data_IF_646764214556
#
_entry.id   IF_646764214556
#
_cell.length_a   1.000
_cell.length_b   1.000
_cell.length_c   1.000
_cell.angle_alpha   90.00
_cell.angle_beta   90.00
_cell.angle_gamma   90.00
#
_symmetry.space_group_name_H-M   'P 1'
#
loop_
_entity.id
_entity.type
_entity.pdbx_description
1 polymer ?
#
# COMPACT_ATOMS: atom_id res chain seq x y z
N UNK A 1 -7.02 76.00 -65.83
CA UNK A 1 -7.07 74.45 -66.05
C UNK A 1 -6.26 73.05 -64.88
N UNK A 2 -7.40 72.60 -64.01
CA UNK A 2 -7.26 71.61 -63.65
C UNK A 2 -8.58 70.91 -63.19
N UNK A 3 -8.13 69.19 -63.55
CA UNK A 3 -9.08 68.21 -63.32
C UNK A 3 -9.42 68.14 -62.31
N UNK A 4 -10.94 66.99 -61.89
CA UNK A 4 -10.74 66.60 -60.66
C UNK A 4 -10.86 65.43 -60.60
N UNK A 5 -9.92 65.44 -59.03
CA UNK A 5 -10.20 63.82 -58.38
C UNK A 5 -9.86 62.37 -58.85
N UNK A 6 -8.79 61.86 -59.05
CA UNK A 6 -8.56 60.57 -58.63
C UNK A 6 -8.19 59.83 -57.33
N UNK A 7 -8.81 58.88 -57.16
CA UNK A 7 -8.82 58.43 -55.92
C UNK A 7 -8.17 56.83 -56.50
N UNK A 8 -7.43 56.62 -55.30
CA UNK A 8 -6.38 55.16 -55.60
C UNK A 8 -7.22 53.83 -54.48
N UNK A 9 -7.59 53.16 -54.98
CA UNK A 9 -8.06 51.98 -53.94
C UNK A 9 -6.89 51.00 -53.31
N UNK A 10 -6.94 50.78 -51.86
CA UNK A 10 -5.98 50.67 -51.11
C UNK A 10 -6.71 49.11 -51.09
N UNK A 11 -6.05 47.88 -51.57
CA UNK A 11 -6.12 46.51 -51.53
C UNK A 11 -5.59 46.26 -50.08
N UNK A 12 -6.55 45.62 -49.08
CA UNK A 12 -6.16 44.97 -48.08
C UNK A 12 -5.72 43.20 -48.24
N UNK A 13 -4.63 42.95 -48.08
CA UNK A 13 -3.80 41.45 -47.80
C UNK A 13 -4.11 40.92 -46.37
N UNK A 14 -5.42 40.60 -46.23
CA UNK A 14 -5.88 39.56 -44.97
C UNK A 14 -4.37 38.23 -45.14
N UNK A 15 -3.56 38.08 -44.45
CA UNK A 15 -2.93 36.86 -44.07
C UNK A 15 -3.34 36.02 -42.89
N UNK A 16 -4.13 34.65 -43.32
CA UNK A 16 -4.99 34.00 -42.08
C UNK A 16 -3.72 33.34 -41.70
N UNK A 17 -2.77 33.31 -40.37
CA UNK A 17 -1.83 33.25 -39.60
C UNK A 17 -2.83 32.04 -38.43
N UNK A 18 -2.82 30.69 -39.36
CA UNK A 18 -3.50 29.23 -38.80
C UNK A 18 -2.81 29.43 -37.03
N UNK A 19 -2.92 29.96 -35.94
CA UNK A 19 -2.34 29.59 -34.82
C UNK A 19 -3.03 28.33 -34.37
N UNK A 20 -2.07 27.06 -34.58
CA UNK A 20 -2.64 26.01 -34.31
C UNK A 20 -2.10 25.94 -32.56
N UNK A 21 -2.85 25.79 -31.78
CA UNK A 21 -2.55 25.91 -30.20
C UNK A 21 -2.38 24.19 -30.17
N UNK A 22 -1.33 24.09 -30.01
CA UNK A 22 -0.55 22.79 -29.66
C UNK A 22 -1.14 22.50 -28.32
N UNK A 23 -2.35 21.76 -27.90
CA UNK A 23 -2.47 20.98 -26.35
C UNK A 23 -1.55 20.38 -26.37
N UNK A 24 -0.88 20.70 -24.97
CA UNK A 24 0.26 20.21 -24.50
C UNK A 24 -0.22 18.70 -24.36
N UNK A 25 0.35 18.07 -24.55
CA UNK A 25 0.13 16.32 -24.65
C UNK A 25 -0.11 16.01 -23.41
N UNK A 26 -1.14 15.31 -22.56
CA UNK A 26 -0.81 15.34 -21.37
C UNK A 26 0.91 14.15 -21.08
N UNK A 27 1.60 14.08 -20.60
CA UNK A 27 2.76 13.73 -20.16
C UNK A 27 1.93 12.73 -19.40
N UNK A 28 1.97 10.96 -19.91
CA UNK A 28 1.66 10.33 -19.31
C UNK A 28 2.26 10.15 -18.17
N UNK A 29 1.52 10.12 -16.78
CA UNK A 29 2.17 9.98 -15.16
C UNK A 29 3.17 8.77 -15.59
N UNK A 30 4.69 8.95 -15.04
CA UNK A 30 5.35 7.62 -14.53
C UNK A 30 4.46 6.93 -13.78
N UNK A 31 3.96 6.07 -14.16
CA UNK A 31 3.53 5.09 -12.72
C UNK A 31 4.63 4.93 -11.94
N UNK A 32 4.41 5.01 -10.84
CA UNK A 32 5.68 4.91 -9.67
C UNK A 32 5.02 3.50 -8.86
N UNK A 33 5.16 2.48 -9.83
CA UNK A 33 5.59 1.06 -8.83
C UNK A 33 6.47 0.45 -8.23
N UNK A 34 6.04 0.43 -7.44
CA UNK A 34 6.99 -0.21 -6.06
C UNK A 34 7.06 -1.86 -6.41
N UNK A 35 8.26 -2.21 -5.64
CA UNK A 35 8.64 -3.73 -5.54
C UNK A 35 9.00 -3.87 -4.17
N UNK A 36 8.08 -4.93 -3.48
CA UNK A 36 9.15 -5.28 -2.09
C UNK A 36 9.04 -6.70 -1.87
N UNK A 37 9.87 -7.47 -1.59
CA UNK A 37 11.34 -8.83 -1.28
C UNK A 37 11.48 -8.73 0.05
N UNK A 38 10.66 -9.92 0.32
CA UNK A 38 10.53 -10.30 1.66
C UNK A 38 10.43 -9.69 2.52
N UNK A 39 9.38 -8.22 1.85
CA UNK A 39 8.41 -7.33 2.83
C UNK A 39 9.57 -6.09 2.72
N UNK A 40 10.32 -6.19 2.28
CA UNK A 40 11.09 -5.01 2.09
C UNK A 40 11.19 -4.25 0.83
N UNK A 41 11.26 -2.60 0.81
CA UNK A 41 11.20 -2.13 -0.59
C UNK A 41 12.33 -2.01 -1.34
N UNK A 42 12.68 -2.55 -2.52
CA UNK A 42 13.81 -2.53 -3.69
C UNK A 42 13.83 -1.73 -4.40
N UNK A 43 14.28 -0.58 -4.87
CA UNK A 43 14.73 0.15 -5.68
C UNK A 43 15.82 -0.41 -6.59
N UNK A 44 15.75 -0.33 -7.91
CA UNK A 44 16.60 -0.59 -8.92
C UNK A 44 16.67 0.49 -9.87
N UNK A 45 17.87 0.89 -10.65
CA UNK A 45 18.07 1.77 -11.75
C UNK A 45 17.23 2.26 -12.47
N UNK A 46 16.46 1.13 -13.12
CA UNK A 46 15.05 1.09 -13.91
C UNK A 46 14.38 0.63 -13.48
N UNK A 47 13.11 1.23 -12.80
CA UNK A 47 12.14 0.68 -12.20
C UNK A 47 11.01 0.19 -12.99
N UNK A 48 10.44 -0.74 -12.76
CA UNK A 48 9.08 -1.45 -12.85
C UNK A 48 8.51 0.02 -14.62
N UNK A 49 7.92 -1.06 -14.95
CA UNK A 49 7.22 -0.32 -16.43
C UNK A 49 6.28 -0.60 -16.89
N UNK A 50 4.84 -0.06 -17.02
CA UNK A 50 4.09 -0.56 -17.95
C UNK A 50 4.06 -0.49 -19.10
N UNK A 51 4.23 -1.61 -20.13
CA UNK A 51 3.97 -1.91 -21.55
C UNK A 51 2.99 -1.93 -22.06
N UNK A 52 1.96 -1.67 -22.78
CA UNK A 52 0.69 -1.96 -23.36
C UNK A 52 -0.14 -2.64 -22.63
N UNK A 53 -0.39 -2.25 -21.39
CA UNK A 53 -1.18 -2.90 -20.28
C UNK A 53 -0.37 -3.67 -19.15
N UNK A 54 0.65 -4.65 -19.41
CA UNK A 54 1.41 -5.28 -18.54
C UNK A 54 2.65 -5.08 -18.12
N UNK A 55 2.32 -5.21 -16.73
CA UNK A 55 3.90 -5.18 -15.37
C UNK A 55 4.76 -5.36 -15.86
N UNK A 56 5.96 -4.52 -16.45
CA UNK A 56 7.89 -5.28 -16.38
C UNK A 56 8.59 -5.41 -15.42
N UNK A 57 8.80 -5.97 -15.07
CA UNK A 57 10.36 -5.53 -14.02
C UNK A 57 11.62 -5.96 -14.44
N UNK A 58 12.73 -5.23 -13.77
CA UNK A 58 13.57 -5.82 -14.08
C UNK A 58 14.30 -6.56 -13.44
N UNK A 59 14.71 -8.01 -14.45
CA UNK A 59 14.95 -9.24 -14.26
C UNK A 59 16.08 -9.49 -13.01
N UNK A 60 17.30 -8.80 -13.22
CA UNK A 60 18.88 -9.31 -13.21
C UNK A 60 18.34 -8.71 -11.06
N UNK A 61 17.49 -7.81 -11.03
CA UNK A 61 17.37 -6.90 -9.63
C UNK A 61 16.73 -7.62 -8.80
N UNK A 62 15.98 -8.15 -9.54
CA UNK A 62 14.82 -9.44 -9.09
C UNK A 62 15.87 -10.32 -8.16
N UNK A 63 16.15 -11.26 -9.37
CA UNK A 63 16.59 -12.54 -9.43
C UNK A 63 17.90 -12.65 -8.32
N UNK A 64 18.86 -11.53 -8.76
CA UNK A 64 19.90 -11.16 -7.49
C UNK A 64 19.40 -10.69 -5.92
N UNK A 65 18.36 -10.23 -5.87
CA UNK A 65 17.63 -9.99 -4.53
C UNK A 65 17.34 -11.17 -3.87
N UNK A 66 16.80 -11.89 -4.63
CA UNK A 66 16.43 -13.71 -4.31
C UNK A 66 17.58 -14.44 -4.22
N UNK A 67 18.85 -13.94 -4.50
CA UNK A 67 20.20 -14.89 -4.41
C UNK A 67 20.36 -15.82 -5.64
N UNK A 68 19.84 -15.15 -6.89
CA UNK A 68 20.44 -15.35 -8.05
C UNK A 68 21.46 -15.08 -8.84
N UNK A 69 22.24 -16.05 -8.77
CA UNK A 69 23.43 -15.17 -10.77
C UNK A 69 23.04 -14.82 -11.59
N UNK A 70 22.67 -13.84 -12.24
CA UNK A 70 22.31 -13.68 -13.12
C UNK A 70 23.40 -13.21 -14.23
N UNK A 71 23.63 -14.37 -16.01
CA UNK A 71 24.27 -14.55 -16.70
C UNK A 71 23.37 -13.65 -18.04
N UNK A 72 24.26 -12.27 -19.22
CA UNK A 72 23.41 -12.27 -20.30
C UNK A 72 24.41 -12.54 -21.46
N UNK A 73 24.02 -13.09 -22.40
CA UNK A 73 24.72 -13.71 -23.93
C UNK A 73 23.65 -12.86 -24.68
N UNK A 74 24.70 -11.73 -25.35
CA UNK A 74 24.33 -10.79 -26.21
C UNK A 74 24.22 -11.44 -27.42
N UNK A 75 25.32 -12.62 -27.59
CA UNK A 75 24.93 -12.95 -29.12
C UNK A 75 24.05 -13.68 -29.61
N UNK A 76 23.43 -14.44 -28.01
CA UNK A 76 21.83 -15.06 -28.47
C UNK A 76 21.02 -14.07 -27.82
N UNK A 77 21.25 -12.84 -26.96
CA UNK A 77 20.14 -11.85 -26.57
C UNK A 77 19.48 -12.74 -25.01
N UNK A 78 20.16 -13.41 -24.69
CA UNK A 78 19.89 -14.86 -23.95
C UNK A 78 20.12 -14.17 -22.03
N UNK A 79 19.14 -14.19 -21.68
CA UNK A 79 19.29 -13.98 -20.11
C UNK A 79 19.02 -15.59 -19.44
N UNK A 80 20.33 -15.62 -18.42
CA UNK A 80 20.36 -16.97 -17.90
C UNK A 80 20.67 -16.51 -16.15
N UNK A 81 19.94 -17.08 -15.36
CA UNK A 81 19.72 -16.95 -14.15
C UNK A 81 19.74 -18.52 -13.24
N UNK A 82 20.62 -18.37 -12.18
CA UNK A 82 20.73 -19.84 -11.70
C UNK A 82 20.53 -19.49 -10.04
N UNK A 83 19.74 -20.59 -9.21
CA UNK A 83 19.50 -20.27 -7.59
C UNK A 83 19.41 -21.63 -7.15
N UNK A 84 20.17 -21.91 -6.20
CA UNK A 84 20.51 -23.14 -5.69
C UNK A 84 20.61 -24.08 -7.20
N UNK A 85 19.48 -24.93 -7.15
CA UNK A 85 19.33 -25.98 -7.75
C UNK A 85 18.01 -25.75 -9.20
N UNK A 86 17.48 -24.29 -9.15
CA UNK A 86 16.66 -23.61 -9.99
C UNK A 86 17.80 -23.33 -11.44
N UNK A 87 17.68 -23.39 -12.68
CA UNK A 87 18.34 -22.64 -13.13
C UNK A 87 16.92 -22.31 -14.88
N UNK A 88 16.95 -20.72 -14.87
CA UNK A 88 15.94 -20.08 -16.10
C UNK A 88 16.61 -19.71 -16.92
N UNK A 89 15.95 -20.01 -18.54
CA UNK A 89 16.58 -19.09 -19.57
C UNK A 89 15.52 -18.44 -20.09
N UNK A 90 15.59 -17.42 -20.75
CA UNK A 90 15.01 -16.59 -21.41
C UNK A 90 15.43 -15.91 -22.92
N UNK A 91 14.92 -15.38 -23.56
CA UNK A 91 15.56 -14.86 -24.92
C UNK A 91 15.00 -13.84 -25.04
N UNK A 92 15.29 -12.73 -25.00
CA UNK A 92 14.75 -11.00 -25.62
C UNK A 92 13.90 -11.12 -26.62
N UNK A 93 12.44 -11.21 -26.62
CA UNK A 93 11.27 -10.89 -28.56
C UNK A 93 10.47 -12.18 -28.59
N UNK A 94 11.08 -13.24 -27.20
CA UNK A 94 10.65 -14.32 -27.33
C UNK A 94 9.63 -14.68 -26.78
N UNK A 95 8.48 -15.39 -26.40
CA UNK A 95 7.21 -15.62 -25.42
C UNK A 95 7.69 -17.03 -24.72
N UNK A 96 8.74 -17.67 -24.80
CA UNK A 96 9.29 -18.70 -24.40
C UNK A 96 10.53 -18.74 -23.37
N UNK A 97 10.11 -19.09 -21.82
CA UNK A 97 11.57 -19.39 -21.40
C UNK A 97 11.41 -20.99 -20.87
N UNK A 98 12.69 -21.34 -20.42
CA UNK A 98 12.64 -22.29 -19.69
C UNK A 98 13.38 -22.31 -18.14
N UNK A 99 12.55 -23.17 -17.41
CA UNK A 99 12.77 -23.09 -15.62
C UNK A 99 13.09 -24.68 -15.59
N UNK A 100 14.19 -24.86 -15.10
CA UNK A 100 14.97 -26.25 -15.12
C UNK A 100 15.33 -27.29 -16.56
N UNK A 101 15.40 -26.46 -17.42
CA UNK A 101 14.98 -27.22 -18.78
C UNK A 101 13.07 -27.44 -19.40
N UNK A 102 12.40 -27.35 -18.03
CA UNK A 102 11.11 -27.36 -19.10
C UNK A 102 10.69 -26.11 -19.70
N UNK A 103 9.85 -25.80 -20.63
CA UNK A 103 9.66 -24.76 -21.01
C UNK A 103 8.44 -24.45 -20.53
N UNK A 104 8.42 -22.83 -20.68
CA UNK A 104 7.31 -22.25 -19.77
C UNK A 104 6.78 -21.31 -20.84
N UNK A 105 5.20 -21.13 -21.04
CA UNK A 105 5.13 -20.00 -21.84
C UNK A 105 5.28 -18.25 -21.19
N UNK A 106 5.49 -17.29 -21.57
CA UNK A 106 5.25 -16.10 -21.16
C UNK A 106 3.95 -15.31 -21.76
N UNK A 107 3.43 -13.99 -21.09
CA UNK A 107 2.29 -13.75 -21.48
C UNK A 107 2.88 -12.42 -22.19
N UNK A 108 4.00 -12.13 -22.44
CA UNK A 108 4.25 -11.17 -23.12
C UNK A 108 6.17 -11.50 -23.62
N UNK A 109 6.58 -11.18 -24.42
CA UNK A 109 7.81 -11.61 -24.79
C UNK A 109 8.58 -10.59 -24.16
N UNK A 110 9.95 -10.83 -23.42
CA UNK A 110 10.80 -10.15 -22.35
C UNK A 110 11.16 -8.88 -23.54
N UNK A 111 11.46 -7.61 -22.77
CA UNK A 111 12.31 -6.35 -23.83
C UNK A 111 13.68 -6.30 -22.92
N UNK A 112 14.37 -5.34 -23.79
CA UNK A 112 15.22 -4.39 -23.07
C UNK A 112 14.75 -2.88 -23.14
N UNK A 113 14.36 -2.45 -22.22
CA UNK A 113 14.47 -0.86 -21.62
C UNK A 113 15.49 -0.49 -20.89
N UNK A 114 16.16 0.85 -21.42
CA UNK A 114 17.14 1.53 -20.67
C UNK A 114 18.10 0.64 -20.49
N UNK A 115 19.02 -0.40 -21.43
CA UNK A 115 19.79 -0.95 -21.46
C UNK A 115 19.64 -2.68 -20.44
N UNK A 116 18.32 -2.23 -19.68
CA UNK A 116 17.68 -3.33 -18.81
C UNK A 116 17.09 -4.51 -19.85
N UNK A 117 17.25 -5.98 -19.08
CA UNK A 117 16.07 -6.96 -19.43
C UNK A 117 14.53 -6.71 -18.87
N UNK A 118 13.46 -6.37 -18.93
CA UNK A 118 12.58 -6.48 -18.50
C UNK A 118 11.67 -7.59 -18.55
N UNK A 119 10.84 -8.35 -17.74
CA UNK A 119 10.09 -9.21 -17.80
C UNK A 119 8.87 -9.56 -17.33
N UNK A 120 7.40 -9.98 -17.73
CA UNK A 120 6.39 -9.94 -17.28
C UNK A 120 6.40 -10.19 -15.91
N UNK A 121 5.75 -9.58 -14.69
CA UNK A 121 5.51 -9.57 -13.37
C UNK A 121 5.33 -11.35 -12.98
N UNK A 122 4.50 -12.02 -14.10
CA UNK A 122 3.69 -13.86 -13.79
C UNK A 122 4.85 -14.73 -14.04
N UNK A 123 6.01 -14.24 -14.65
CA UNK A 123 6.92 -15.23 -15.48
C UNK A 123 7.61 -14.97 -13.72
N UNK A 124 8.19 -14.03 -13.08
CA UNK A 124 9.06 -14.19 -11.74
C UNK A 124 8.16 -14.90 -10.92
N UNK A 125 7.14 -15.35 -10.89
CA UNK A 125 6.12 -16.23 -10.03
C UNK A 125 6.33 -17.64 -10.61
N UNK A 126 6.45 -17.66 -11.75
CA UNK A 126 6.22 -19.29 -11.93
C UNK A 126 7.70 -19.44 -12.27
N UNK A 127 8.79 -18.77 -12.37
CA UNK A 127 10.36 -19.06 -12.49
C UNK A 127 11.15 -19.34 -11.61
N UNK A 128 10.98 -19.04 -10.44
CA UNK A 128 11.49 -18.87 -9.30
C UNK A 128 10.69 -19.51 -7.87
N UNK A 129 9.75 -20.61 -8.21
CA UNK A 129 8.59 -20.43 -7.37
C UNK A 129 8.33 -20.20 -6.22
N UNK A 130 8.37 -18.56 -6.01
CA UNK A 130 8.13 -18.01 -5.13
C UNK A 130 6.60 -17.20 -5.43
N UNK A 131 5.87 -17.18 -4.62
CA UNK A 131 4.73 -15.92 -4.46
C UNK A 131 4.73 -14.75 -5.05
N UNK A 132 4.54 -14.52 -5.95
CA UNK A 132 4.16 -13.11 -6.63
C UNK A 132 2.62 -12.39 -6.44
N UNK A 133 2.85 -11.32 -6.07
CA UNK A 133 1.42 -10.50 -6.23
C UNK A 133 1.14 -9.28 -6.53
N UNK A 134 0.70 -8.80 -7.51
CA UNK A 134 0.25 -7.53 -8.07
C UNK A 134 -0.64 -6.97 -6.64
N UNK A 135 -0.26 -5.75 -6.35
CA UNK A 135 -1.64 -5.07 -5.55
C UNK A 135 -1.86 -3.89 -6.19
N UNK A 136 -2.90 -3.63 -6.79
CA UNK A 136 -3.69 -2.82 -7.84
C UNK A 136 -3.59 -1.37 -6.85
N UNK A 137 -4.42 -1.34 -5.99
CA UNK A 137 -4.67 -0.14 -4.98
C UNK A 137 -3.08 0.23 -4.63
N UNK A 138 -2.27 -0.63 -4.22
CA UNK A 138 -0.91 -0.14 -3.90
C UNK A 138 0.18 0.26 -4.42
N UNK A 139 -0.41 -0.05 -5.75
CA UNK A 139 0.82 -0.25 -7.02
C UNK A 139 1.49 -0.75 -7.03
N UNK A 140 1.90 -2.19 -6.29
CA UNK A 140 3.05 -2.62 -5.61
C UNK A 140 3.12 -3.95 -6.22
N UNK A 141 3.84 -4.55 -6.24
CA UNK A 141 4.55 -6.06 -6.60
C UNK A 141 4.81 -6.42 -5.20
N UNK A 142 4.40 -7.58 -4.50
CA UNK A 142 4.92 -8.44 -3.68
C UNK A 142 6.20 -9.78 -4.22
N UNK A 143 7.33 -10.13 -3.66
CA UNK A 143 7.98 -11.30 -4.01
C UNK A 143 7.87 -12.02 -2.91
N UNK A 144 7.99 -13.50 -2.67
CA UNK A 144 8.12 -13.87 -1.65
C UNK A 144 7.00 -14.65 -0.86
N UNK A 145 6.72 -15.68 0.10
CA UNK A 145 5.83 -16.42 0.63
C UNK A 145 5.57 -14.95 1.75
N UNK A 146 3.88 -15.09 1.65
CA UNK A 146 2.86 -14.30 2.86
C UNK A 146 3.31 -15.40 3.61
N UNK A 147 3.45 -14.60 5.02
CA UNK A 147 3.14 -15.48 6.28
C UNK A 147 1.50 -15.88 6.39
N UNK A 148 0.97 -17.03 6.11
CA UNK A 148 0.04 -16.90 6.40
C UNK A 148 -0.33 -17.13 8.28
N UNK A 149 -0.80 -16.23 8.71
CA UNK A 149 -1.31 -16.30 9.94
C UNK A 149 -2.61 -16.56 9.89
N UNK A 150 -2.89 -17.36 10.53
CA UNK A 150 -3.85 -18.47 11.10
C UNK A 150 -4.16 -18.42 12.96
N UNK A 151 -4.68 -17.27 13.03
CA UNK A 151 -4.77 -17.39 14.94
C UNK A 151 -5.85 -18.11 15.33
N UNK A 152 -5.11 -19.30 15.96
CA UNK A 152 -6.18 -19.62 17.38
C UNK A 152 -6.42 -18.66 18.28
N UNK A 153 -7.93 -18.50 18.72
CA UNK A 153 -7.99 -18.07 19.76
C UNK A 153 -8.68 -19.11 20.80
N UNK A 154 -8.04 -19.26 21.90
CA UNK A 154 -8.33 -19.72 23.19
C UNK A 154 -9.14 -18.65 24.20
N UNK A 155 -9.96 -18.52 24.24
CA UNK A 155 -10.81 -17.48 25.27
C UNK A 155 -10.86 -17.89 26.44
N UNK A 156 -10.61 -16.85 27.63
CA UNK A 156 -10.86 -16.81 28.46
C UNK A 156 -12.47 -17.39 29.04
N UNK A 157 -13.20 -17.16 27.80
CA UNK A 157 -14.70 -17.07 28.27
C UNK A 157 -15.33 -18.38 27.75
N UNK A 158 -16.10 -19.06 28.46
CA UNK A 158 -17.06 -20.05 27.99
C UNK A 158 -17.83 -20.23 26.64
N UNK A 159 -17.74 -18.65 26.50
CA UNK A 159 -18.70 -18.57 25.00
C UNK A 159 -17.86 -18.67 23.79
N UNK A 160 -17.69 -20.02 23.58
CA UNK A 160 -17.11 -20.05 21.99
C UNK A 160 -17.95 -19.74 20.88
N UNK A 161 -19.03 -19.34 21.10
CA UNK A 161 -19.88 -19.29 19.64
C UNK A 161 -19.75 -17.74 19.10
N UNK A 162 -19.19 -16.68 20.11
CA UNK A 162 -19.01 -15.70 19.26
C UNK A 162 -17.43 -15.09 19.24
N UNK A 163 -16.59 -16.40 19.37
CA UNK A 163 -14.93 -16.22 19.20
C UNK A 163 -15.39 -16.78 17.53
N UNK A 164 -16.04 -17.89 16.92
CA UNK A 164 -16.66 -18.58 15.94
C UNK A 164 -16.79 -17.35 15.08
N UNK A 165 -17.45 -16.21 15.58
CA UNK A 165 -17.28 -15.05 14.38
C UNK A 165 -17.02 -13.98 14.28
N UNK A 166 -15.82 -14.14 15.38
CA UNK A 166 -14.81 -12.50 15.05
C UNK A 166 -13.88 -12.82 13.88
N UNK A 167 -14.17 -11.29 13.04
CA UNK A 167 -12.94 -11.83 11.94
C UNK A 167 -11.38 -11.72 12.20
N UNK A 168 -11.16 -11.67 13.54
CA UNK A 168 -10.21 -10.97 14.07
C UNK A 168 -9.94 -10.95 15.55
N UNK A 169 -8.97 -10.59 16.12
CA UNK A 169 -9.21 -9.50 17.60
C UNK A 169 -7.71 -8.88 17.22
N UNK A 170 -7.80 -7.74 18.07
CA UNK A 170 -6.53 -6.58 18.55
C UNK A 170 -6.08 -6.61 20.13
N UNK A 171 -5.19 -7.28 20.69
CA UNK A 171 -4.84 -6.96 22.12
C UNK A 171 -4.50 -5.64 22.42
N UNK A 172 -5.09 -4.71 23.33
CA UNK A 172 -4.93 -3.59 23.78
C UNK A 172 -5.92 -3.19 25.08
N UNK A 173 -5.31 -2.02 25.71
CA UNK A 173 -5.76 -1.65 26.93
C UNK A 173 -5.35 -0.14 27.74
N UNK A 174 -6.02 -0.27 29.00
CA UNK A 174 -6.97 -1.20 29.90
C UNK A 174 -8.32 -0.68 29.07
N UNK A 175 -9.38 -1.63 29.58
CA UNK A 175 -10.73 -1.67 29.67
C UNK A 175 -11.19 -0.39 30.10
N UNK A 176 -11.73 0.27 29.76
CA UNK A 176 -12.12 1.47 30.16
C UNK A 176 -13.57 1.03 30.70
N UNK A 177 -14.99 1.09 29.90
CA UNK A 177 -15.94 1.00 30.19
C UNK A 177 -16.72 -0.73 29.72
N UNK A 178 -17.30 -0.99 30.45
CA UNK A 178 -17.95 -2.44 29.96
C UNK A 178 -19.75 -2.40 30.19
N UNK A 179 -20.45 -2.64 29.70
CA UNK A 179 -21.95 -2.81 29.80
C UNK A 179 -22.63 -1.53 30.38
N UNK A 180 -22.02 -0.49 30.00
CA UNK A 180 -21.98 0.80 30.54
C UNK A 180 -22.02 1.45 31.60
N UNK A 181 -20.90 0.82 32.02
CA UNK A 181 -20.24 1.04 33.91
C UNK A 181 -18.82 1.18 33.57
N UNK A 182 -18.16 1.86 34.13
CA UNK A 182 -16.93 2.15 34.32
C UNK A 182 -15.96 1.13 35.18
N UNK A 183 -15.67 0.84 34.18
CA UNK A 183 -14.88 -0.71 35.07
C UNK A 183 -13.26 -0.83 35.15
N UNK A 184 -12.48 0.18 35.20
CA UNK A 184 -11.38 0.25 34.24
C UNK A 184 -10.61 -0.02 35.59
N UNK A 185 -9.71 -0.79 35.48
CA UNK A 185 -8.52 -1.52 36.60
C UNK A 185 -7.23 -1.78 35.75
N UNK A 186 -6.19 -0.79 35.67
CA UNK A 186 -5.01 -1.10 34.68
C UNK A 186 -4.20 -1.95 35.46
N UNK A 187 -4.14 -2.02 36.79
CA UNK A 187 -3.27 -2.40 37.54
C UNK A 187 -3.66 -4.20 37.66
N UNK A 188 -4.84 -4.58 37.24
CA UNK A 188 -5.96 -5.92 37.67
C UNK A 188 -5.33 -6.70 36.28
N UNK A 189 -5.27 -5.26 34.62
CA UNK A 189 -4.90 -5.92 33.82
C UNK A 189 -3.79 -6.33 33.34
N UNK A 190 -3.21 -5.69 34.14
CA UNK A 190 -1.42 -6.23 34.14
C UNK A 190 -0.26 -4.75 34.03
N UNK A 191 -1.25 -3.14 34.09
CA UNK A 191 -0.53 -2.48 33.34
C UNK A 191 0.15 -2.12 34.69
N UNK A 192 2.00 -1.72 34.78
CA UNK A 192 2.09 -1.20 35.92
C UNK A 192 3.65 0.03 35.69
N UNK A 193 2.94 0.34 34.25
CA UNK A 193 3.85 1.81 34.23
C UNK A 193 3.44 3.08 33.94
N UNK A 194 3.73 4.17 34.14
CA UNK A 194 3.08 5.16 34.77
C UNK A 194 2.30 5.80 33.74
N UNK A 195 2.90 5.72 32.37
CA UNK A 195 2.54 6.18 31.22
C UNK A 195 0.74 5.80 30.97
N UNK A 196 0.50 4.49 32.07
CA UNK A 196 -0.86 4.34 31.21
C UNK A 196 -1.36 4.62 33.03
N UNK A 197 -0.73 4.56 34.17
CA UNK A 197 -1.27 4.52 35.87
C UNK A 197 -1.63 6.19 36.23
N UNK A 198 -0.78 7.21 35.61
CA UNK A 198 -1.19 8.42 35.89
C UNK A 198 -0.87 9.29 34.95
N UNK A 199 0.30 9.33 34.13
CA UNK A 199 0.43 10.13 33.16
C UNK A 199 -1.06 10.80 32.35
N UNK A 200 -0.69 12.08 32.14
CA UNK A 200 -1.68 13.09 31.10
C UNK A 200 -0.79 13.04 30.06
N UNK A 201 -1.30 12.59 28.60
CA UNK A 201 -0.91 12.61 27.42
C UNK A 201 -1.53 12.24 26.28
N UNK A 202 -1.18 11.97 25.02
CA UNK A 202 -2.24 12.02 24.06
C UNK A 202 -2.96 10.47 23.97
N UNK A 203 -3.78 10.22 24.10
CA UNK A 203 -5.06 9.29 24.19
C UNK A 203 -5.24 8.29 22.74
N UNK A 204 -5.59 7.24 22.46
CA UNK A 204 -6.46 6.96 21.81
C UNK A 204 -7.49 5.61 22.27
N UNK A 205 -8.84 6.15 21.79
CA UNK A 205 -9.69 4.46 22.17
C UNK A 205 -10.43 4.34 21.17
N UNK A 206 -11.32 3.81 21.57
CA UNK A 206 -12.40 2.73 21.14
C UNK A 206 -13.60 2.34 21.41
N UNK A 207 -14.95 1.94 21.29
CA UNK A 207 -15.65 2.33 21.80
C UNK A 207 -16.83 1.82 21.11
N UNK A 208 -17.83 1.06 21.34
CA UNK A 208 -19.70 1.04 20.77
C UNK A 208 -20.93 1.32 21.92
N UNK A 209 -21.08 2.42 21.39
CA UNK A 209 -22.37 2.66 21.94
C UNK A 209 -23.39 1.41 22.00
N UNK A 210 -24.72 1.95 23.14
CA UNK A 210 -25.47 0.67 22.97
C UNK A 210 -26.62 0.02 22.28
N UNK A 211 -26.35 1.42 20.95
CA UNK A 211 -27.01 1.61 19.44
C UNK A 211 -26.41 0.77 18.53
N UNK A 212 -24.64 0.35 18.71
CA UNK A 212 -24.09 -0.23 17.93
C UNK A 212 -23.62 0.64 16.79
N UNK A 213 -23.56 2.03 17.65
CA UNK A 213 -22.79 2.90 16.77
C UNK A 213 -21.13 2.90 17.43
N UNK A 214 -20.07 2.51 16.47
CA UNK A 214 -18.75 2.54 16.80
C UNK A 214 -18.05 4.07 16.93
N UNK A 215 -17.32 4.26 17.78
CA UNK A 215 -16.63 5.78 18.22
C UNK A 215 -14.92 5.12 18.42
N UNK A 216 -14.56 6.28 17.96
CA UNK A 216 -12.85 6.51 17.69
C UNK A 216 -12.46 7.48 17.91
N UNK A 217 -11.79 7.16 18.99
CA UNK A 217 -11.56 8.94 19.62
C UNK A 217 -9.95 8.96 19.84
N UNK A 218 -9.65 10.11 19.92
CA UNK A 218 -8.02 10.65 20.14
C UNK A 218 -8.43 11.54 20.80
N UNK A 219 -7.56 12.32 22.03
CA UNK A 219 -7.43 13.78 22.70
C UNK A 219 -5.76 13.62 22.65
N UNK A 220 -5.54 15.15 22.98
CA UNK A 220 -4.29 15.02 22.82
C UNK A 220 -3.54 15.65 24.41
N UNK A 221 -4.52 15.49 25.37
CA UNK A 221 -4.13 15.37 27.08
C UNK A 221 -5.25 14.79 27.37
N UNK A 222 -4.54 13.56 28.36
CA UNK A 222 -5.65 13.00 29.36
C UNK A 222 -5.34 11.66 30.06
N UNK A 223 -5.03 11.86 31.22
CA UNK A 223 -5.01 10.59 31.98
C UNK A 223 -5.33 9.31 31.77
N UNK A 224 -5.89 7.87 31.99
CA UNK A 224 -6.65 7.07 31.91
C UNK A 224 -8.05 7.54 32.81
N UNK A 225 -8.36 8.03 33.68
CA UNK A 225 -9.14 8.15 34.09
C UNK A 225 -10.03 9.64 33.50
N UNK A 226 -9.42 10.60 32.93
CA UNK A 226 -9.91 11.27 32.08
C UNK A 226 -10.72 10.79 31.00
N UNK A 227 -10.27 10.07 30.28
CA UNK A 227 -9.98 8.98 28.67
C UNK A 227 -11.36 8.41 29.43
N UNK A 228 -11.87 7.87 30.31
CA UNK A 228 -12.88 7.26 30.59
C UNK A 228 -14.17 7.93 30.86
N UNK A 229 -13.94 8.84 31.98
CA UNK A 229 -15.13 9.87 31.53
C UNK A 229 -15.62 10.83 29.88
N UNK A 230 -14.64 11.03 29.26
CA UNK A 230 -14.71 11.45 27.53
C UNK A 230 -15.53 10.54 27.47
N UNK A 231 -15.09 8.77 27.52
CA UNK A 231 -15.67 8.10 26.35
C UNK A 231 -17.34 7.82 27.19
N UNK A 232 -17.44 7.54 28.13
CA UNK A 232 -18.44 7.47 29.09
C UNK A 232 -20.04 8.73 28.81
N UNK A 233 -19.17 9.93 28.60
CA UNK A 233 -19.61 10.90 28.27
C UNK A 233 -20.46 11.09 26.80
N UNK A 234 -19.60 10.62 26.01
CA UNK A 234 -19.50 10.72 24.34
C UNK A 234 -21.30 9.03 23.96
N UNK A 235 -21.36 8.71 25.61
CA UNK A 235 -22.45 7.27 25.52
C UNK A 235 -21.76 5.92 25.01
N UNK A 236 -20.58 5.72 25.72
CA UNK A 236 -19.61 4.48 25.37
C UNK A 236 -20.12 2.90 25.99
N UNK A 237 -20.52 2.26 26.03
CA UNK A 237 -21.36 1.22 26.51
C UNK A 237 -20.20 -0.03 26.64
N UNK A 238 -19.37 -0.19 25.74
CA UNK A 238 -17.93 -0.95 25.71
C UNK A 238 -16.88 -0.28 25.46
N UNK A 239 -15.68 0.14 26.21
CA UNK A 239 -14.85 0.91 25.81
C UNK A 239 -13.36 0.12 26.22
N UNK A 240 -12.54 0.51 25.11
CA UNK A 240 -10.73 0.00 25.84
C UNK A 240 -10.16 1.21 25.14
N UNK A 241 -8.79 1.12 25.99
CA UNK A 241 -8.15 2.45 25.38
C UNK A 241 -7.33 1.50 24.36
N UNK A 242 -6.64 2.29 23.03
CA UNK A 242 -5.50 1.95 22.38
C UNK A 242 -3.80 2.49 22.65
N UNK A 243 -3.30 2.95 21.97
CA UNK A 243 -2.35 2.90 22.22
C UNK A 243 -1.64 4.43 22.38
N UNK A 244 -0.99 4.96 23.06
CA UNK A 244 -1.30 6.42 23.49
C UNK A 244 0.16 7.34 22.90
N UNK A 245 -0.17 8.60 23.26
CA UNK A 245 1.42 9.60 22.92
C UNK A 245 1.12 9.13 21.32
N UNK A 246 2.98 9.87 21.03
CA UNK A 246 3.09 9.86 19.76
C UNK A 246 2.57 8.94 18.60
N UNK A 247 2.03 7.69 19.00
CA UNK A 247 1.50 6.52 18.14
C UNK A 247 -0.31 7.26 18.46
N UNK A 248 -1.03 8.27 18.71
CA UNK A 248 -1.99 8.22 18.52
C UNK A 248 -2.44 9.38 17.15
N UNK A 249 -3.17 8.69 16.23
CA UNK A 249 -3.61 8.79 15.25
C UNK A 249 -5.13 8.98 14.61
N UNK A 250 -5.48 9.51 14.01
CA UNK A 250 -7.22 9.38 13.41
C UNK A 250 -6.78 10.16 12.02
N UNK A 251 -7.53 9.12 11.66
CA UNK A 251 -7.32 9.51 9.72
C UNK A 251 -9.00 9.49 9.62
N UNK A 252 -9.53 10.42 9.03
CA UNK A 252 -11.31 10.50 8.57
C UNK A 252 -10.98 11.19 7.09
N UNK A 253 -11.52 11.03 6.30
CA UNK A 253 -12.49 12.07 4.87
C UNK A 253 -10.97 12.54 3.90
N UNK A 254 -9.89 11.38 3.86
CA UNK A 254 -9.35 12.10 3.25
C UNK A 254 -7.45 12.68 3.88
N UNK A 255 -7.71 12.69 5.51
CA UNK A 255 -7.25 13.68 6.24
C UNK A 255 -7.02 13.55 7.53
N UNK A 256 -5.93 13.39 8.38
CA UNK A 256 -5.52 13.22 9.49
C UNK A 256 -6.21 14.05 10.34
N UNK A 257 -7.29 14.07 11.08
CA UNK A 257 -7.88 14.72 12.74
C UNK A 257 -6.94 14.92 13.50
N UNK A 258 -5.91 13.91 13.75
CA UNK A 258 -5.12 13.63 14.73
C UNK A 258 -4.05 12.49 14.00
N UNK A 259 -2.87 13.64 13.32
CA UNK A 259 -1.69 13.41 12.74
C UNK A 259 -1.08 12.25 14.07
N UNK A 260 -0.27 11.34 13.87
CA UNK A 260 0.58 10.54 15.01
C UNK A 260 2.05 11.17 14.46
N UNK A 261 2.60 11.13 15.90
CA UNK A 261 4.13 11.76 16.12
C UNK A 261 5.20 10.46 15.89
N UNK A 262 5.02 8.84 14.82
CA UNK A 262 5.48 7.95 14.94
C UNK A 262 5.04 7.29 13.63
N UNK A 263 5.87 6.74 13.07
CA UNK A 263 5.83 5.32 12.05
C UNK A 263 4.82 4.31 13.32
N UNK A 264 3.41 4.00 12.97
CA UNK A 264 2.37 2.84 13.44
C UNK A 264 2.83 1.58 13.04
N UNK A 265 2.99 0.70 13.82
CA UNK A 265 2.91 -0.87 13.50
C UNK A 265 1.71 -1.21 13.21
N UNK A 266 0.67 -0.87 13.32
CA UNK A 266 -0.63 -1.31 12.76
C UNK A 266 -1.59 0.13 13.12
N UNK A 267 -2.76 -0.49 12.03
CA UNK A 267 -3.76 0.47 12.49
C UNK A 267 -5.04 -0.10 12.01
N UNK A 268 -6.08 0.87 12.68
CA UNK A 268 -7.98 -0.53 12.62
C UNK A 268 -8.75 0.64 11.61
N UNK A 269 -8.69 0.14 10.09
CA UNK A 269 -9.47 0.83 8.82
C UNK A 269 -10.53 -0.13 8.95
N UNK A 270 -11.32 1.52 9.12
CA UNK A 270 -12.91 0.93 8.39
C UNK A 270 -12.98 1.97 6.97
N UNK A 271 -13.64 0.70 5.83
CA UNK A 271 -13.95 1.19 4.79
C UNK A 271 -15.28 0.76 4.27
N UNK A 272 -15.76 1.50 3.97
CA UNK A 272 -17.32 0.76 2.69
C UNK A 272 -17.19 -0.07 1.90
N UNK A 273 -17.49 -1.69 1.91
CA UNK A 273 -17.17 -2.50 1.12
C UNK A 273 -17.93 -1.84 0.00
N UNK A 274 -17.03 -2.05 -0.98
CA UNK A 274 -18.25 -1.37 -2.43
C UNK A 274 -18.69 -3.20 -3.03
N UNK A 275 -19.74 -3.16 -2.54
CA UNK A 275 -20.65 -4.19 -2.94
C UNK A 275 -20.57 -4.39 -4.74
#
# INVERSE_FOLDING_TARGET
MSFKKFLPIIAILTVFFSFSIGFPGQAASQENIKIYIGGEEKLFDVPPQVFNGYTFLPIRGIFESLGAQVFWDNAQRRVTAVRKAVKISLKVGETSATVNGKSVKLDKAPLVYKGTTMVPVRFVSEALGEAVEWDQNARSVYIGGRAHFSPEFEPASTDKSFWQKAAGALGVGPRLITDGKITVDPISEGFSSEKILSYSMARSAIGVTANNMLLMVTVNRATIRELVSIMHSLGAYNAMNLDGGASSGLYYGGRYLTAPGRDLSNALIIYKKND
#
